data_IF_094957791828
#
_entry.id   IF_094957791828
#
_cell.length_a   1.000
_cell.length_b   1.000
_cell.length_c   1.000
_cell.angle_alpha   90.00
_cell.angle_beta   90.00
_cell.angle_gamma   90.00
#
_symmetry.space_group_name_H-M   'P 1'
#
loop_
_entity.id
_entity.type
_entity.pdbx_description
1 polymer ?
#
# COMPACT_ATOMS: atom_id res chain seq x y z
N UNK A 1 1.96 18.46 5.82
CA UNK A 1 1.57 17.87 5.01
C UNK A 1 1.69 16.56 5.19
N UNK A 2 0.95 15.56 5.08
CA UNK A 2 0.80 14.07 4.52
C UNK A 2 0.35 13.50 3.98
N UNK A 3 1.00 12.59 3.55
CA UNK A 3 -0.39 11.71 2.50
C UNK A 3 -0.26 9.87 2.74
N UNK A 4 -0.94 9.42 2.59
CA UNK A 4 -1.70 7.96 3.09
C UNK A 4 -1.56 7.22 2.17
N UNK A 5 -0.58 6.58 2.16
CA UNK A 5 -0.24 5.47 0.30
C UNK A 5 -1.27 4.28 1.03
N UNK A 6 -2.14 4.12 1.60
CA UNK A 6 -2.86 3.04 1.61
C UNK A 6 -4.19 2.83 2.28
N UNK A 7 -5.37 3.07 1.68
CA UNK A 7 -6.63 2.96 2.34
C UNK A 7 -7.41 2.72 1.42
N UNK A 8 -8.64 2.18 2.34
CA UNK A 8 -9.93 1.83 1.39
C UNK A 8 -11.02 2.13 1.24
N UNK A 9 -11.34 3.40 0.51
CA UNK A 9 -12.30 4.31 0.84
C UNK A 9 -13.55 3.71 0.88
N UNK A 10 -13.88 2.85 -0.19
CA UNK A 10 -14.75 2.37 -0.46
C UNK A 10 -15.19 0.79 0.29
N UNK A 11 -14.79 0.68 0.97
CA UNK A 11 -14.69 -0.82 1.85
C UNK A 11 -15.80 -0.58 2.88
N UNK A 12 -16.55 -1.51 2.79
CA UNK A 12 -18.02 -1.77 3.58
C UNK A 12 -18.05 -1.57 5.12
N UNK A 13 -16.79 -1.08 5.16
CA UNK A 13 -16.78 -1.03 7.09
C UNK A 13 -16.17 0.21 7.09
N UNK A 14 -15.92 1.18 6.22
CA UNK A 14 -16.08 2.45 6.49
C UNK A 14 -17.31 2.48 7.19
N UNK A 15 -17.45 3.63 8.24
CA UNK A 15 -18.62 4.10 8.79
C UNK A 15 -19.00 5.35 8.15
N UNK A 16 -17.89 6.31 7.25
CA UNK A 16 -18.22 7.57 6.43
C UNK A 16 -18.44 7.35 5.23
N UNK A 17 -18.58 8.21 4.57
CA UNK A 17 -18.71 8.66 3.24
C UNK A 17 -17.68 8.85 2.72
N UNK A 18 -16.61 8.38 1.34
CA UNK A 18 -15.67 9.10 0.81
C UNK A 18 -15.67 10.65 0.79
N UNK A 19 -16.93 11.11 0.62
CA UNK A 19 -16.65 12.82 1.07
C UNK A 19 -16.30 12.90 2.16
N UNK A 20 -16.84 12.20 3.43
CA UNK A 20 -16.58 12.40 4.77
C UNK A 20 -14.98 12.38 5.34
N UNK A 21 -14.74 10.95 4.68
CA UNK A 21 -13.37 10.92 4.87
C UNK A 21 -12.17 11.74 4.27
N UNK A 22 -12.15 11.71 2.93
CA UNK A 22 -11.19 13.13 2.39
C UNK A 22 -11.71 14.30 3.28
N UNK A 23 -12.75 15.07 3.44
CA UNK A 23 -12.76 16.15 4.44
C UNK A 23 -11.83 16.07 5.56
N UNK A 24 -12.50 14.80 6.45
CA UNK A 24 -11.46 14.54 7.95
C UNK A 24 -10.01 14.94 7.50
N UNK A 25 -9.98 13.81 6.29
CA UNK A 25 -8.31 13.63 6.18
C UNK A 25 -7.43 15.28 5.81
N UNK A 26 -8.07 16.31 5.09
CA UNK A 26 -7.74 17.11 5.18
C UNK A 26 -7.97 18.62 6.26
N UNK A 27 -8.57 18.63 6.82
CA UNK A 27 -8.80 18.78 8.38
C UNK A 27 -7.60 18.44 9.07
N UNK A 28 -7.49 17.60 9.30
CA UNK A 28 -5.75 16.26 10.05
C UNK A 28 -4.72 16.68 9.25
N UNK A 29 -4.91 17.61 8.11
CA UNK A 29 -3.13 17.52 7.52
C UNK A 29 -3.00 16.77 6.65
N UNK A 30 -3.91 15.72 6.38
CA UNK A 30 -3.43 14.68 4.92
C UNK A 30 -3.85 15.38 3.82
N UNK A 31 -3.08 15.92 2.76
CA UNK A 31 -3.46 16.37 1.29
C UNK A 31 -3.83 15.27 0.78
N UNK A 32 -3.39 13.97 0.57
CA UNK A 32 -3.49 13.19 -0.24
C UNK A 32 -3.86 11.76 0.10
N UNK A 33 -4.37 10.72 -0.86
CA UNK A 33 -4.48 9.58 -0.47
C UNK A 33 -4.67 8.36 -1.93
N UNK A 34 -4.14 7.27 -1.49
CA UNK A 34 -4.85 6.28 -2.51
C UNK A 34 -5.36 5.24 -1.94
N UNK A 35 -6.91 5.33 -2.81
CA UNK A 35 -7.30 4.18 -2.57
C UNK A 35 -7.18 2.67 -3.19
N UNK A 36 -7.10 1.49 -2.28
CA UNK A 36 -6.77 0.56 -2.86
C UNK A 36 -7.82 -0.82 -3.15
N UNK A 37 -7.72 -1.03 -4.74
CA UNK A 37 -8.54 -1.95 -5.45
C UNK A 37 -8.02 -3.77 -4.85
N UNK A 38 -8.94 -4.69 -4.05
CA UNK A 38 -8.79 -5.52 -3.80
C UNK A 38 -9.07 -6.56 -5.05
N UNK A 39 -10.35 -6.19 -5.91
CA UNK A 39 -10.63 -7.03 -7.10
C UNK A 39 -11.14 -6.41 -8.22
N UNK A 40 -10.42 -6.74 -9.30
CA UNK A 40 -10.48 -6.29 -10.68
C UNK A 40 -12.30 -6.45 -11.00
N UNK A 41 -12.41 -7.27 -11.44
CA UNK A 41 -14.29 -7.18 -11.76
C UNK A 41 -15.17 -6.91 -10.10
N UNK A 42 -14.89 -7.16 -8.92
CA UNK A 42 -15.59 -6.84 -7.53
C UNK A 42 -15.37 -5.18 -7.55
N UNK A 43 -14.31 -4.33 -7.01
CA UNK A 43 -14.32 -2.99 -6.51
C UNK A 43 -13.64 -2.17 -6.99
N UNK A 44 -12.60 -2.83 -7.66
CA UNK A 44 -12.09 -1.50 -8.94
C UNK A 44 -12.79 -0.57 -10.03
N UNK A 45 -14.11 -0.86 -10.76
CA UNK A 45 -15.18 0.13 -10.91
C UNK A 45 -15.33 1.41 -10.00
N UNK A 46 -15.83 0.76 -8.53
CA UNK A 46 -15.87 1.80 -7.56
C UNK A 46 -14.68 2.87 -7.01
N UNK A 47 -13.61 2.16 -7.02
CA UNK A 47 -12.01 2.66 -6.48
C UNK A 47 -12.09 3.47 -7.39
N UNK A 48 -11.93 3.34 -9.12
CA UNK A 48 -11.61 4.45 -9.60
C UNK A 48 -12.76 5.56 -9.85
N UNK A 49 -14.20 5.29 -9.65
CA UNK A 49 -15.08 6.38 -9.85
C UNK A 49 -14.69 7.11 -8.56
N UNK A 50 -14.23 6.79 -7.39
CA UNK A 50 -14.06 7.28 -6.22
C UNK A 50 -12.76 8.04 -6.36
N UNK A 51 -12.12 8.05 -7.30
CA UNK A 51 -10.37 8.03 -7.46
C UNK A 51 -10.87 9.75 -8.10
N UNK A 52 -11.73 9.39 -9.42
CA UNK A 52 -12.15 10.43 -10.37
C UNK A 52 -12.70 11.86 -9.57
N UNK A 53 -13.20 11.49 -8.32
CA UNK A 53 -14.45 12.56 -7.93
C UNK A 53 -13.62 13.61 -7.15
N UNK A 54 -11.97 13.04 -6.80
CA UNK A 54 -11.35 14.37 -5.86
C UNK A 54 -9.71 14.66 -6.48
N UNK A 55 -9.45 15.71 -6.74
CA UNK A 55 -8.18 16.02 -7.42
C UNK A 55 -6.76 15.52 -6.09
N UNK A 56 -7.05 15.20 -5.16
CA UNK A 56 -5.97 14.78 -3.84
C UNK A 56 -6.10 13.01 -3.92
N UNK A 57 -7.03 12.06 -4.67
CA UNK A 57 -7.58 10.90 -4.58
C UNK A 57 -6.68 10.39 -5.92
N UNK A 58 -6.06 9.49 -5.48
CA UNK A 58 -5.57 8.26 -6.31
C UNK A 58 -5.98 6.77 -6.11
N UNK A 59 -5.54 5.82 -7.39
CA UNK A 59 -6.15 4.62 -6.62
C UNK A 59 -4.93 3.94 -7.33
N UNK A 60 -5.20 2.38 -7.03
CA UNK A 60 -4.30 1.19 -7.72
C UNK A 60 -5.11 0.29 -8.27
N UNK A 61 -4.53 -0.30 -8.92
CA UNK A 61 -5.74 -1.44 -9.74
C UNK A 61 -4.92 -3.32 -9.51
N UNK A 62 -5.71 -4.11 -8.72
CA UNK A 62 -5.36 -5.70 -8.41
C UNK A 62 -5.84 -6.30 -8.21
N UNK A 63 -5.50 -7.61 -8.27
CA UNK A 63 -6.44 -8.56 -7.38
C UNK A 63 -5.27 -9.08 -5.72
N UNK A 64 -6.42 -8.55 -5.05
CA UNK A 64 -5.59 -9.11 -3.56
C UNK A 64 -5.09 -10.27 -3.16
N UNK A 65 -4.18 -11.04 -2.53
CA UNK A 65 -3.74 -12.64 -2.62
C UNK A 65 -5.51 -13.24 -1.86
N UNK A 66 -6.00 -13.05 -0.95
CA UNK A 66 -7.53 -13.70 -0.35
C UNK A 66 -8.16 -14.14 -1.69
N UNK A 67 -8.36 -13.21 -3.14
CA UNK A 67 -9.14 -13.08 -4.20
C UNK A 67 -8.22 -13.78 -5.25
N UNK A 68 -7.50 -14.28 -5.59
CA UNK A 68 -6.70 -14.38 -6.49
C UNK A 68 -7.04 -15.72 -7.33
N UNK A 69 -7.55 -16.67 -5.85
CA UNK A 69 -8.34 -17.81 -6.94
C UNK A 69 -9.55 -17.85 -6.85
N UNK A 70 -10.56 -16.33 -6.83
CA UNK A 70 -11.77 -16.29 -7.50
C UNK A 70 -11.54 -16.74 -8.71
N UNK A 71 -12.66 -17.56 -9.25
CA UNK A 71 -13.33 -17.92 -10.85
C UNK A 71 -12.98 -16.61 -11.35
N UNK A 72 -13.24 -15.28 -11.62
CA UNK A 72 -13.24 -14.34 -12.58
C UNK A 72 -11.88 -13.17 -12.29
N UNK A 73 -11.17 -13.37 -10.80
CA UNK A 73 -10.30 -12.65 -10.86
C UNK A 73 -8.77 -13.59 -10.89
N UNK A 74 -9.16 -14.65 -11.18
CA UNK A 74 -8.01 -16.08 -11.42
C UNK A 74 -7.81 -15.69 -12.88
N UNK A 75 -8.81 -15.37 -13.52
CA UNK A 75 -8.67 -15.42 -14.95
C UNK A 75 -8.30 -14.17 -15.53
N UNK A 76 -8.13 -13.15 -15.19
CA UNK A 76 -7.51 -11.93 -15.16
C UNK A 76 -6.10 -12.22 -15.48
N UNK A 77 -5.57 -11.71 -16.96
CA UNK A 77 -4.53 -12.04 -17.59
C UNK A 77 -3.71 -10.77 -17.68
N UNK A 78 -2.29 -10.82 -17.96
CA UNK A 78 -1.22 -9.58 -17.51
C UNK A 78 -1.44 -8.80 -18.31
N UNK A 79 -2.11 -8.94 -19.53
CA UNK A 79 -2.71 -7.55 -20.75
C UNK A 79 -3.93 -7.17 -20.47
N UNK A 80 -4.74 -7.84 -19.52
CA UNK A 80 -5.97 -6.86 -18.76
C UNK A 80 -5.37 -6.56 -17.55
N UNK A 81 -4.79 -6.35 -16.96
CA UNK A 81 -4.12 -5.74 -16.14
C UNK A 81 -3.08 -4.21 -16.59
N UNK A 82 -2.40 -4.74 -17.61
CA UNK A 82 -1.62 -3.50 -18.26
C UNK A 82 -2.74 -2.40 -18.57
N UNK A 83 -3.73 -3.29 -19.79
CA UNK A 83 -4.94 -2.09 -20.36
C UNK A 83 -5.47 -1.63 -19.30
N UNK A 84 -5.65 -1.96 -17.75
CA UNK A 84 -6.71 -1.49 -16.80
C UNK A 84 -5.68 -0.04 -16.14
N UNK A 85 -4.11 -0.84 -15.88
CA UNK A 85 -3.07 0.51 -14.89
C UNK A 85 -2.94 1.51 -15.88
N UNK A 86 -3.21 1.29 -17.36
CA UNK A 86 -3.00 2.68 -18.29
C UNK A 86 -4.10 3.33 -18.51
N UNK A 87 -5.44 2.95 -18.26
CA UNK A 87 -6.56 3.53 -18.73
C UNK A 87 -7.32 4.40 -17.99
N UNK A 88 -6.55 5.19 -17.13
CA UNK A 88 -6.52 6.25 -16.34
C UNK A 88 -5.80 7.16 -15.78
N UNK A 89 -5.66 8.43 -15.75
CA UNK A 89 -4.04 8.85 -15.01
C UNK A 89 -4.24 9.21 -13.79
N UNK A 90 -5.65 8.73 -12.28
CA UNK A 90 -5.07 8.90 -11.49
C UNK A 90 -4.99 7.45 -10.95
N UNK A 91 -4.91 6.36 -11.88
CA UNK A 91 -4.02 4.84 -11.65
C UNK A 91 -2.60 5.03 -11.21
N UNK A 92 -2.10 4.96 -10.03
CA UNK A 92 -1.09 4.85 -9.79
C UNK A 92 0.09 4.03 -9.37
N UNK A 93 -0.57 3.03 -8.86
CA UNK A 93 0.21 1.84 -8.98
C UNK A 93 -0.48 0.77 -9.10
N UNK A 94 0.18 -0.92 -9.47
CA UNK A 94 -0.44 -2.12 -9.72
C UNK A 94 -0.36 -2.59 -8.10
N UNK A 95 -1.36 -3.40 -7.83
CA UNK A 95 -2.03 -4.12 -6.50
C UNK A 95 -3.11 -3.32 -6.03
N UNK A 96 -3.24 -3.81 -4.63
CA UNK A 96 -2.49 -4.45 -3.81
C UNK A 96 -2.60 -6.05 -4.54
N UNK A 97 -1.36 -6.82 -3.97
CA UNK A 97 -1.30 -7.67 -4.46
C UNK A 97 -0.12 -9.00 -3.96
N UNK A 98 0.38 -9.74 -3.69
CA UNK A 98 1.27 -10.97 -3.32
C UNK A 98 0.72 -12.10 -2.78
N UNK A 99 1.51 -12.38 -1.11
CA UNK A 99 1.21 -13.62 -0.99
C UNK A 99 0.61 -13.74 0.73
N UNK A 100 -0.55 -14.17 0.88
CA UNK A 100 -1.26 -14.58 2.26
C UNK A 100 -1.47 -15.77 2.62
N UNK A 101 -0.20 -16.04 3.37
CA UNK A 101 -0.07 -17.87 3.88
C UNK A 101 -1.04 -18.01 5.19
N UNK A 102 -1.15 -16.82 6.16
CA UNK A 102 -1.60 -16.44 7.08
C UNK A 102 -2.78 -17.46 7.25
N UNK A 103 -3.97 -16.14 6.51
CA UNK A 103 -5.03 -16.65 6.39
C UNK A 103 -5.77 -17.94 4.78
N UNK A 104 -4.75 -17.60 3.99
CA UNK A 104 -4.59 -19.06 3.35
C UNK A 104 -6.19 -18.99 2.54
N UNK A 105 -7.00 -18.18 2.03
CA UNK A 105 -8.40 -17.72 1.44
C UNK A 105 -8.54 -18.48 0.18
N UNK A 106 -7.09 -18.19 -0.85
CA UNK A 106 -6.79 -18.60 -2.09
C UNK A 106 -5.36 -19.52 -1.89
N UNK A 107 -5.83 -20.74 -3.08
CA UNK A 107 -4.53 -21.58 -3.12
C UNK A 107 -3.64 -20.96 -3.27
N UNK A 108 -2.15 -21.85 -2.30
CA UNK A 108 -1.51 -20.54 -2.77
C UNK A 108 -0.82 -20.57 -3.97
N UNK A 109 -0.50 -21.69 -5.01
CA UNK A 109 -0.12 -21.53 -6.48
C UNK A 109 -1.04 -20.60 -7.42
N UNK A 110 -2.72 -19.49 -7.12
CA UNK A 110 -2.91 -18.71 -7.36
C UNK A 110 -2.91 -17.94 -7.04
N UNK A 111 -2.25 -17.55 -5.95
CA UNK A 111 -1.82 -16.27 -5.25
C UNK A 111 -0.55 -15.83 -5.98
N UNK A 112 0.40 -17.01 -5.88
CA UNK A 112 1.83 -16.85 -6.69
C UNK A 112 1.67 -16.38 -8.30
N UNK A 113 0.73 -17.29 -8.83
CA UNK A 113 0.71 -16.84 -10.79
C UNK A 113 0.03 -15.07 -10.15
N UNK A 114 -0.87 -15.00 -9.74
CA UNK A 114 -1.54 -13.52 -9.70
C UNK A 114 -0.63 -12.74 -9.85
N UNK A 115 -0.08 -13.35 -8.10
CA UNK A 115 1.31 -11.96 -8.36
C UNK A 115 3.05 -11.68 -9.23
N UNK A 116 2.73 -13.11 -9.55
CA UNK A 116 3.48 -12.68 -11.15
C UNK A 116 3.31 -11.74 -12.26
N UNK A 117 1.86 -12.19 -12.30
CA UNK A 117 1.27 -11.50 -13.56
C UNK A 117 1.10 -9.71 -13.32
N UNK A 118 1.18 -9.58 -11.73
CA UNK A 118 1.10 -8.07 -11.32
C UNK A 118 2.21 -7.38 -11.48
N UNK A 119 3.58 -8.24 -11.01
CA UNK A 119 4.81 -7.97 -11.51
C UNK A 119 5.24 -7.65 -12.81
N UNK A 120 4.38 -8.41 -13.20
CA UNK A 120 5.04 -8.25 -15.13
C UNK A 120 4.68 -7.17 -15.66
N UNK A 121 3.34 -6.55 -15.38
CA UNK A 121 2.59 -5.60 -15.53
C UNK A 121 3.12 -4.43 -14.87
N UNK A 122 3.64 -4.25 -13.66
CA UNK A 122 4.38 -3.06 -13.12
C UNK A 122 5.23 -2.90 -13.98
N UNK A 123 6.27 -3.93 -14.62
CA UNK A 123 7.50 -3.82 -15.52
C UNK A 123 7.13 -2.82 -17.11
N UNK A 124 6.15 -3.26 -17.14
CA UNK A 124 5.36 -3.05 -18.75
C UNK A 124 5.04 -1.49 -18.62
N UNK A 125 4.54 -1.28 -17.47
CA UNK A 125 3.63 -0.23 -17.69
C UNK A 125 4.68 1.12 -16.64
N UNK A 126 5.64 0.78 -16.35
CA UNK A 126 6.58 1.97 -15.38
C UNK A 126 5.77 2.16 -14.16
N UNK A 127 5.07 1.46 -13.34
CA UNK A 127 3.86 1.77 -12.00
C UNK A 127 4.54 1.20 -11.02
N UNK A 128 4.82 1.66 -9.95
CA UNK A 128 5.14 0.59 -9.04
C UNK A 128 4.04 -0.29 -8.71
N UNK A 129 4.81 -1.31 -7.61
CA UNK A 129 4.00 -2.47 -7.06
C UNK A 129 3.52 -2.14 -5.51
N UNK A 130 2.43 -2.59 -5.31
CA UNK A 130 1.82 -2.61 -3.94
C UNK A 130 1.73 -3.85 -3.46
N UNK A 131 2.46 -4.50 -2.76
CA UNK A 131 3.17 -5.38 -1.95
C UNK A 131 1.97 -5.80 -0.58
N UNK A 132 1.14 -7.50 -0.95
CA UNK A 132 0.33 -7.78 0.39
C UNK A 132 1.78 -8.78 0.53
N UNK A 133 2.22 -8.95 1.78
CA UNK A 133 2.78 -10.62 2.08
C UNK A 133 2.54 -10.57 3.69
N UNK A 134 2.35 -11.73 4.09
CA UNK A 134 1.74 -12.34 5.52
C UNK A 134 2.11 -13.96 5.90
N UNK A 135 3.27 -13.90 6.38
CA UNK A 135 3.52 -15.52 6.70
C UNK A 135 4.10 -16.01 4.96
N UNK A 136 4.44 -14.94 4.48
CA UNK A 136 4.84 -15.65 3.10
C UNK A 136 6.25 -15.32 2.50
N UNK A 137 7.43 -14.26 3.76
CA UNK A 137 8.42 -13.64 3.06
C UNK A 137 9.20 -14.29 1.83
N UNK A 138 9.74 -15.56 2.37
CA UNK A 138 10.92 -15.87 1.05
C UNK A 138 9.80 -16.19 -0.45
N UNK A 139 8.76 -16.91 -0.21
CA UNK A 139 8.52 -17.19 -1.65
C UNK A 139 7.95 -15.66 -2.51
N UNK A 140 7.75 -14.35 -1.25
CA UNK A 140 7.37 -13.07 -1.70
C UNK A 140 8.82 -12.50 -2.74
N UNK A 141 9.67 -12.90 -2.07
CA UNK A 141 11.20 -12.38 -2.58
C UNK A 141 11.72 -13.05 -3.39
N UNK A 142 11.44 -14.52 -3.12
CA UNK A 142 11.56 -14.96 -4.46
C UNK A 142 11.05 -14.71 -5.76
N UNK A 143 9.99 -14.64 -5.66
CA UNK A 143 9.02 -13.89 -7.05
C UNK A 143 9.02 -12.90 -7.50
N UNK A 144 9.39 -11.81 -6.32
CA UNK A 144 10.13 -10.69 -7.07
C UNK A 144 11.44 -10.84 -7.86
N UNK A 145 12.23 -11.34 -7.34
CA UNK A 145 14.01 -11.47 -7.83
C UNK A 145 13.76 -11.95 -9.04
N UNK A 146 13.38 -13.31 -9.03
CA UNK A 146 12.17 -14.09 -10.56
C UNK A 146 12.16 -13.11 -11.68
N UNK A 147 11.18 -12.38 -10.96
CA UNK A 147 10.53 -11.60 -11.94
C UNK A 147 10.67 -10.18 -12.86
N UNK A 148 11.13 -9.73 -11.41
CA UNK A 148 11.81 -8.24 -11.33
C UNK A 148 12.89 -7.79 -11.37
N UNK A 149 13.83 -8.64 -11.27
CA UNK A 149 15.37 -8.58 -11.01
C UNK A 149 15.88 -7.80 -12.22
N UNK A 150 16.64 -6.89 -12.15
CA UNK A 150 17.57 -5.81 -13.20
C UNK A 150 16.16 -5.31 -14.49
N UNK A 151 14.93 -5.71 -14.18
CA UNK A 151 14.09 -5.76 -14.96
C UNK A 151 13.38 -3.92 -14.65
N UNK A 152 14.27 -3.14 -13.84
CA UNK A 152 13.06 -1.75 -13.31
C UNK A 152 12.21 -1.86 -12.36
N UNK A 153 11.94 -2.77 -11.87
CA UNK A 153 10.87 -3.33 -11.01
C UNK A 153 11.19 -2.19 -9.52
N UNK A 154 9.67 -1.31 -9.31
CA UNK A 154 9.75 -0.38 -8.02
C UNK A 154 8.48 -0.72 -7.31
N UNK A 155 8.22 -0.62 -6.19
CA UNK A 155 7.43 -0.63 -5.86
C UNK A 155 7.33 -0.40 -3.80
N UNK A 156 6.88 -1.05 -3.03
CA UNK A 156 6.25 -0.70 -1.12
C UNK A 156 6.09 -2.29 -0.95
N UNK A 157 6.49 -2.10 0.01
CA UNK A 157 6.08 -2.94 0.91
C UNK A 157 4.42 -2.58 1.76
N UNK A 158 3.94 -2.76 1.36
CA UNK A 158 2.67 -2.48 2.17
C UNK A 158 2.66 -2.84 3.58
N UNK A 159 1.49 -2.01 4.82
CA UNK A 159 1.49 -2.64 5.86
C UNK A 159 2.52 -3.30 6.64
N UNK A 160 4.00 -2.72 6.29
CA UNK A 160 4.81 -3.43 6.93
C UNK A 160 4.62 -4.46 8.19
N UNK A 161 4.86 -5.64 8.44
CA UNK A 161 4.77 -6.16 9.70
C UNK A 161 5.31 -7.10 9.53
N UNK A 162 6.35 -8.08 8.80
CA UNK A 162 7.50 -8.76 8.24
C UNK A 162 8.74 -8.43 9.22
N UNK A 163 9.38 -9.30 9.16
CA UNK A 163 10.98 -9.77 10.22
C UNK A 163 11.54 -8.66 9.30
N UNK A 164 12.86 -9.08 9.86
CA UNK A 164 13.68 -7.88 9.60
C UNK A 164 14.58 -8.29 8.08
N UNK A 165 14.74 -9.46 7.99
CA UNK A 165 15.34 -10.04 6.85
C UNK A 165 14.39 -9.56 5.74
N UNK A 166 13.37 -9.70 5.69
CA UNK A 166 11.97 -9.04 4.41
C UNK A 166 12.76 -7.67 4.10
N UNK A 167 12.40 -6.74 5.06
CA UNK A 167 13.19 -5.68 5.29
C UNK A 167 14.52 -4.67 4.67
N UNK A 168 15.59 -5.63 4.77
CA UNK A 168 16.34 -5.81 4.02
C UNK A 168 16.63 -6.05 2.77
N UNK A 169 16.05 -7.20 2.09
CA UNK A 169 15.95 -7.81 1.07
C UNK A 169 15.11 -6.86 0.13
N UNK A 170 13.80 -6.55 0.66
CA UNK A 170 13.06 -5.58 0.02
C UNK A 170 14.07 -3.91 -0.31
N UNK A 171 14.56 -3.39 0.60
CA UNK A 171 15.61 -2.42 0.70
C UNK A 171 16.45 -2.33 -0.46
N UNK A 172 17.45 -3.67 -0.64
CA UNK A 172 18.52 -3.99 -1.18
C UNK A 172 17.27 -4.15 -2.60
N UNK A 173 16.54 -4.29 -2.85
CA UNK A 173 15.73 -4.37 -4.10
C UNK A 173 15.35 -3.17 -4.89
N UNK A 174 15.17 -1.94 -3.92
CA UNK A 174 14.75 -0.57 -4.05
C UNK A 174 13.59 -0.14 -3.60
N UNK A 175 13.03 -1.08 -3.22
CA UNK A 175 11.31 -1.23 -2.80
C UNK A 175 11.62 0.06 -1.55
N UNK A 176 10.27 0.60 -1.13
CA UNK A 176 9.76 1.55 -0.08
C UNK A 176 9.26 0.65 0.85
N UNK A 177 9.84 0.44 2.02
CA UNK A 177 8.63 0.18 3.61
C UNK A 177 7.59 1.26 3.79
N UNK A 178 6.59 1.00 3.84
CA UNK A 178 5.51 1.32 4.45
C UNK A 178 4.77 1.01 5.51
N UNK A 179 4.67 2.14 6.81
CA UNK A 179 4.23 1.63 8.22
C UNK A 179 3.09 2.24 8.24
N UNK A 180 1.73 1.22 8.82
CA UNK A 180 0.33 1.38 9.22
C UNK A 180 0.13 1.66 10.82
N UNK A 181 -0.86 1.49 11.30
CA UNK A 181 -1.05 2.07 13.05
C UNK A 181 -0.61 0.50 13.53
N UNK A 182 0.06 -0.10 13.02
CA UNK A 182 0.78 -1.56 14.10
C UNK A 182 2.03 -0.68 14.52
N UNK A 183 3.05 0.29 14.28
CA UNK A 183 4.04 0.48 15.07
C UNK A 183 3.75 1.09 15.86
N UNK A 184 2.12 2.03 16.01
CA UNK A 184 1.94 2.28 17.39
C UNK A 184 1.62 1.12 18.59
N UNK A 185 1.67 -0.01 18.51
CA UNK A 185 0.96 -1.05 19.20
C UNK A 185 1.86 -1.31 20.54
N UNK A 186 1.04 -1.75 21.57
CA UNK A 186 2.31 -2.18 22.60
C UNK A 186 3.42 -2.96 22.70
N UNK A 187 2.66 -4.35 21.84
CA UNK A 187 3.67 -5.29 21.34
C UNK A 187 3.87 -5.54 19.82
N UNK A 188 4.67 -4.18 19.67
CA UNK A 188 5.34 -4.14 18.03
C UNK A 188 7.10 -3.89 18.54
N UNK A 189 7.44 -4.20 19.78
CA UNK A 189 8.58 -4.24 19.55
C UNK A 189 9.51 -4.31 18.48
N UNK A 190 9.78 -5.65 17.70
CA UNK A 190 10.40 -5.67 16.22
C UNK A 190 10.38 -5.02 15.28
N UNK A 191 8.80 -4.51 15.16
CA UNK A 191 8.60 -3.26 14.37
C UNK A 191 9.25 -1.85 14.35
N UNK A 192 9.12 -2.09 15.47
CA UNK A 192 9.98 -0.63 15.90
C UNK A 192 11.29 -0.81 16.14
N UNK A 193 12.04 -1.92 16.53
CA UNK A 193 13.61 -1.67 15.82
C UNK A 193 13.74 -1.83 14.26
N UNK A 194 12.86 -2.74 13.33
CA UNK A 194 13.02 -2.78 11.97
C UNK A 194 12.50 -1.01 11.57
N UNK A 195 11.74 -0.13 11.88
CA UNK A 195 11.00 1.28 11.37
C UNK A 195 12.36 2.13 12.18
N UNK A 196 13.63 2.05 12.93
CA UNK A 196 14.50 2.76 13.11
C UNK A 196 15.82 2.77 12.21
N UNK A 197 15.80 1.16 11.77
CA UNK A 197 16.93 1.08 10.63
C UNK A 197 17.03 1.02 9.70
N UNK A 198 15.32 1.54 9.34
CA UNK A 198 14.96 1.66 7.74
C UNK A 198 15.25 2.96 7.52
N UNK A 199 15.59 3.23 6.13
CA UNK A 199 16.11 4.96 6.03
C UNK A 199 15.32 5.42 5.49
N UNK A 200 15.33 6.98 6.47
CA UNK A 200 14.27 8.05 5.84
C UNK A 200 13.52 8.13 4.83
N UNK A 201 14.75 7.88 3.76
CA UNK A 201 14.60 8.51 2.38
C UNK A 201 13.76 6.82 1.95
N UNK A 202 13.25 5.96 2.68
CA UNK A 202 12.80 4.86 2.00
C UNK A 202 11.64 4.41 2.88
N UNK A 203 10.73 5.21 3.54
CA UNK A 203 9.89 5.43 4.77
C UNK A 203 8.13 5.76 4.26
N UNK A 204 7.37 5.19 3.85
CA UNK A 204 6.06 5.34 3.26
C UNK A 204 4.89 5.21 4.60
N UNK A 205 4.24 6.22 4.92
CA UNK A 205 2.64 6.11 6.40
C UNK A 205 1.15 5.73 5.70
N UNK A 206 1.19 4.97 5.72
CA UNK A 206 -0.35 4.93 5.72
C UNK A 206 -1.08 4.29 6.70
N UNK A 207 -2.64 4.38 6.57
CA UNK A 207 -3.52 3.71 7.77
C UNK A 207 -3.60 2.56 7.43
N UNK A 208 -4.11 1.79 6.07
CA UNK A 208 -5.03 0.51 5.78
C UNK A 208 -6.46 0.34 6.41
N UNK A 209 -6.83 1.80 5.98
CA UNK A 209 -8.09 1.72 6.76
C UNK A 209 -9.20 1.13 6.04
N UNK A 210 -10.08 0.54 6.13
CA UNK A 210 -10.45 0.75 8.18
C UNK A 210 -9.89 0.31 8.71
N UNK A 211 -8.60 -1.14 8.86
CA UNK A 211 -7.88 -1.84 9.90
C UNK A 211 -7.00 -0.70 10.71
N UNK A 212 -6.73 -1.16 11.30
CA UNK A 212 -5.24 -0.79 12.60
C UNK A 212 -5.46 0.34 12.77
N UNK A 213 -6.49 0.79 13.34
CA UNK A 213 -6.32 2.53 13.84
C UNK A 213 -5.36 2.44 14.98
N UNK A 214 -4.47 3.46 14.40
CA UNK A 214 -2.92 3.77 15.26
C UNK A 214 -3.44 4.39 16.93
N UNK A 215 -2.72 4.14 17.84
CA UNK A 215 -3.06 4.90 19.09
C UNK A 215 -3.17 6.23 19.30
N UNK A 216 -4.22 7.00 20.06
CA UNK A 216 -4.87 6.31 20.49
C UNK A 216 -5.99 6.18 20.74
N UNK A 217 -6.55 5.92 18.87
CA UNK A 217 -7.67 5.59 18.59
C UNK A 217 -8.15 3.82 18.22
N UNK A 218 -7.09 3.35 18.37
CA UNK A 218 -7.01 1.33 18.66
C UNK A 218 -8.38 1.17 19.15
N UNK A 219 -9.19 0.11 18.15
CA UNK A 219 -10.24 -0.19 18.79
C UNK A 219 -11.38 0.19 18.33
N UNK A 220 -11.04 1.57 17.49
CA UNK A 220 -11.88 1.82 16.70
C UNK A 220 -11.87 1.93 15.21
N UNK A 221 -12.99 1.69 14.21
CA UNK A 221 -12.74 1.75 12.71
C UNK A 221 -11.35 3.15 12.58
N UNK A 222 -10.38 2.82 11.75
CA UNK A 222 -9.40 3.57 11.36
C UNK A 222 -9.82 4.17 10.26
N UNK A 223 -9.40 5.31 9.70
CA UNK A 223 -9.46 6.45 8.63
C UNK A 223 -8.07 7.37 8.20
N UNK A 224 -8.37 7.39 7.11
CA UNK A 224 -6.93 8.62 6.55
C UNK A 224 -6.78 9.52 7.41
N UNK A 225 -7.48 10.36 8.19
CA UNK A 225 -6.86 11.25 8.79
C UNK A 225 -5.99 10.85 9.95
N UNK A 226 -5.94 9.80 10.22
CA UNK A 226 -4.93 9.09 11.78
C UNK A 226 -4.14 8.44 11.18
N UNK A 227 -3.53 8.63 9.65
CA UNK A 227 -2.37 8.67 9.38
C UNK A 227 -1.03 9.60 9.59
N UNK A 228 -1.53 10.74 10.59
CA UNK A 228 -0.81 11.90 10.81
C UNK A 228 -0.43 11.15 12.35
N UNK A 229 -0.80 10.55 12.94
CA UNK A 229 -0.88 9.37 14.78
C UNK A 229 0.49 8.88 13.97
N UNK A 230 0.31 7.86 12.85
CA UNK A 230 1.66 6.91 12.64
C UNK A 230 2.81 7.69 11.79
N UNK A 231 2.60 8.64 11.82
CA UNK A 231 3.99 9.62 10.76
C UNK A 231 4.76 10.48 12.55
N UNK A 232 3.74 10.78 13.11
CA UNK A 232 3.99 11.62 14.51
C UNK A 232 4.71 10.40 15.01
N UNK A 233 4.55 9.25 15.82
CA UNK A 233 4.99 8.30 16.39
C UNK A 233 6.03 7.38 15.81
N UNK A 234 6.30 7.67 14.60
CA UNK A 234 7.38 7.50 13.60
C UNK A 234 8.26 8.52 13.53
N UNK A 235 8.08 9.68 13.79
CA UNK A 235 9.29 10.46 14.05
C UNK A 235 9.84 10.65 15.15
N UNK A 236 9.03 10.78 16.04
CA UNK A 236 9.30 10.57 17.52
C UNK A 236 10.52 9.14 17.76
N UNK A 237 10.07 7.83 17.26
CA UNK A 237 10.90 6.85 17.03
C UNK A 237 12.18 7.08 16.46
N UNK A 238 12.07 7.66 15.32
CA UNK A 238 13.52 8.27 14.54
C UNK A 238 14.36 9.25 15.48
N UNK A 239 13.64 9.99 15.73
CA UNK A 239 14.65 11.34 16.88
C UNK A 239 14.21 12.29 15.44
N UNK A 240 13.38 12.61 15.04
CA UNK A 240 13.29 13.47 13.79
C UNK A 240 11.99 14.42 14.30
N UNK A 241 12.05 15.77 13.52
CA UNK A 241 10.82 16.35 14.23
C UNK A 241 9.47 15.72 12.94
N UNK A 242 8.06 16.13 13.31
CA UNK A 242 7.12 15.60 12.70
C UNK A 242 7.12 16.40 11.34
N UNK A 243 7.52 17.92 11.07
CA UNK A 243 7.55 18.64 9.99
C UNK A 243 8.54 17.74 9.11
N UNK A 244 10.05 17.13 9.65
CA UNK A 244 10.63 16.60 8.33
C UNK A 244 10.53 15.13 8.45
N UNK A 245 9.97 14.30 9.13
CA UNK A 245 9.13 13.13 8.93
C UNK A 245 7.95 13.16 7.81
N UNK A 246 6.98 14.33 7.77
CA UNK A 246 5.90 14.49 6.97
C UNK A 246 6.60 14.94 5.44
N UNK A 247 7.45 15.50 5.67
CA UNK A 247 8.67 16.41 4.39
C UNK A 247 9.08 14.97 3.45
N UNK A 248 9.54 14.04 3.83
CA UNK A 248 10.42 13.39 4.14
C UNK A 248 9.29 11.98 2.98
N UNK A 249 8.29 11.79 4.26
CA UNK A 249 7.54 10.80 3.47
C UNK A 249 6.51 11.16 2.27
N UNK A 250 6.51 12.58 2.46
CA UNK A 250 5.54 13.20 1.30
C UNK A 250 6.62 12.99 0.03
N UNK A 251 7.78 13.16 0.07
CA UNK A 251 8.52 13.08 -1.26
C UNK A 251 9.00 11.65 -1.42
N UNK A 252 9.09 11.00 -0.58
CA UNK A 252 9.25 9.64 -1.37
C UNK A 252 7.97 8.97 -1.57
N UNK A 253 6.68 9.87 -1.23
CA UNK A 253 5.76 9.21 -2.02
C UNK A 253 5.55 9.40 -3.77
N UNK A 254 5.93 10.47 -3.84
CA UNK A 254 5.99 11.29 -4.57
C UNK A 254 7.34 10.79 -6.32
N UNK A 255 8.09 10.20 -5.26
CA UNK A 255 9.40 9.54 -5.88
C UNK A 255 9.21 8.13 -6.43
N UNK A 256 8.10 7.57 -5.93
CA UNK A 256 7.62 6.18 -5.90
C UNK A 256 6.63 6.23 -6.96
N UNK A 257 5.48 7.27 -6.61
CA UNK A 257 3.65 6.98 -7.48
C UNK A 257 4.00 8.40 -8.34
N UNK A 258 5.27 8.09 -9.60
CA UNK A 258 5.63 9.08 -10.45
C UNK A 258 3.98 10.09 -11.35
N UNK A 259 3.29 9.60 -11.26
CA UNK A 259 2.01 10.01 -11.73
C UNK A 259 1.35 10.59 -10.72
N UNK A 260 1.49 10.13 -9.41
CA UNK A 260 0.66 11.27 -8.68
C UNK A 260 1.14 12.81 -8.58
N UNK A 261 0.22 13.57 -8.72
CA UNK A 261 0.42 15.14 -8.70
C UNK A 261 -0.82 15.81 -7.77
N UNK A 262 -0.44 16.76 -7.47
CA UNK A 262 -1.40 16.97 -6.59
C UNK A 262 -1.93 18.51 -7.24
N UNK A 263 -3.07 18.46 -7.49
CA UNK A 263 -3.73 19.59 -8.13
C UNK A 263 -3.73 21.23 -7.44
#
# INVERSE_FOLDING_TARGET
MWIDSHCHLTHEKMESSPEELVKAAGEAGVDGMVTISCQINGDFPGVLATAQKFDNVWCSVGTHPHDAGVPDEKDITQERLVELATSDHNIIGVGESGLDYYYDHSPREDQQESFRKHIRACIETDLPLIVHTRDAEEDTINIMREEGEGKGLTGVMHCFSSGPKLAEQALDFGFYISFSGIVTFNKADELRAIAKDVPLERILVETDAPYLAPMPHRGKANEPAYVAHTGKFLAELKGVSEEDMARATTENFFKLFKKAKLK
#
